data_IF_739680719010
#
_entry.id   IF_739680719010
#
_cell.length_a   1.000
_cell.length_b   1.000
_cell.length_c   1.000
_cell.angle_alpha   90.00
_cell.angle_beta   90.00
_cell.angle_gamma   90.00
#
_symmetry.space_group_name_H-M   'P 1'
#
loop_
_entity.id
_entity.type
_entity.pdbx_description
1 polymer ?
#
# COMPACT_ATOMS: atom_id res chain seq x y z
N UNK A 1 -56.75 -5.60 -33.06
CA UNK A 1 -55.50 -4.96 -32.80
C UNK A 1 -55.42 -5.59 -31.41
N UNK A 2 -54.66 -6.39 -31.06
CA UNK A 2 -54.37 -6.74 -29.77
C UNK A 2 -53.01 -6.96 -29.01
N UNK A 3 -52.81 -5.42 -28.36
CA UNK A 3 -51.46 -5.48 -28.26
C UNK A 3 -50.99 -6.24 -26.60
N UNK A 4 -50.26 -6.56 -26.84
CA UNK A 4 -49.63 -8.31 -25.36
C UNK A 4 -48.70 -6.90 -25.20
N UNK A 5 -48.73 -6.69 -23.59
CA UNK A 5 -47.59 -6.14 -23.08
C UNK A 5 -47.66 -7.34 -21.51
N UNK A 6 -46.85 -7.74 -21.56
CA UNK A 6 -46.54 -9.16 -20.78
C UNK A 6 -44.95 -9.52 -20.76
N UNK A 7 -44.22 -8.62 -20.65
CA UNK A 7 -42.39 -9.10 -20.72
C UNK A 7 -41.78 -8.00 -20.27
N UNK A 8 -41.59 -7.85 -18.74
CA UNK A 8 -40.62 -7.13 -18.02
C UNK A 8 -40.39 -7.70 -16.58
N UNK A 9 -40.98 -8.82 -16.07
CA UNK A 9 -41.29 -9.01 -14.23
C UNK A 9 -39.59 -9.49 -13.95
N UNK A 10 -39.09 -10.42 -14.84
CA UNK A 10 -37.74 -11.15 -14.71
C UNK A 10 -36.71 -10.22 -14.54
N UNK A 11 -36.52 -9.46 -15.57
CA UNK A 11 -35.15 -8.48 -15.41
C UNK A 11 -34.87 -7.45 -14.94
N UNK A 12 -35.72 -7.22 -14.38
CA UNK A 12 -36.19 -6.31 -13.04
C UNK A 12 -35.57 -6.72 -11.92
N UNK A 13 -36.28 -7.86 -11.37
CA UNK A 13 -35.73 -8.38 -10.06
C UNK A 13 -34.47 -9.12 -9.69
N UNK A 14 -33.53 -9.25 -10.91
CA UNK A 14 -32.35 -9.96 -10.84
C UNK A 14 -31.17 -8.82 -10.76
N UNK A 15 -31.50 -7.92 -11.46
CA UNK A 15 -30.97 -6.43 -11.44
C UNK A 15 -30.86 -5.86 -10.10
N UNK A 16 -32.12 -5.60 -9.43
CA UNK A 16 -32.01 -5.20 -8.21
C UNK A 16 -31.74 -6.19 -6.84
N UNK A 17 -31.79 -7.56 -6.88
CA UNK A 17 -31.57 -8.27 -6.43
C UNK A 17 -29.77 -8.62 -6.28
N UNK A 18 -28.84 -8.27 -7.55
CA UNK A 18 -27.44 -8.63 -7.93
C UNK A 18 -27.12 -6.74 -6.89
N UNK A 19 -28.03 -5.91 -7.04
CA UNK A 19 -27.46 -4.76 -6.23
C UNK A 19 -27.93 -4.50 -4.97
N UNK A 20 -28.67 -5.75 -3.99
CA UNK A 20 -28.83 -5.66 -2.87
C UNK A 20 -27.82 -6.54 -2.24
N UNK A 21 -27.76 -7.18 -2.62
CA UNK A 21 -26.80 -8.67 -2.71
C UNK A 21 -25.28 -7.45 -2.54
N UNK A 22 -24.97 -7.03 -3.22
CA UNK A 22 -23.53 -5.71 -3.44
C UNK A 22 -24.26 -4.70 -2.22
N UNK A 23 -24.90 -4.21 -2.05
CA UNK A 23 -25.12 -3.49 -0.86
C UNK A 23 -25.09 -4.24 0.45
N UNK A 24 -25.22 -5.83 0.66
CA UNK A 24 -25.48 -5.94 1.19
C UNK A 24 -24.21 -6.98 2.21
N UNK A 25 -23.06 -6.96 0.83
CA UNK A 25 -21.78 -7.43 0.76
C UNK A 25 -20.97 -6.60 1.70
N UNK A 26 -21.09 -5.18 1.43
CA UNK A 26 -20.27 -4.11 1.16
C UNK A 26 -20.54 -3.77 3.17
N UNK A 27 -21.39 -4.17 3.60
CA UNK A 27 -21.58 -3.52 5.01
C UNK A 27 -20.42 -3.68 6.50
N UNK A 28 -20.15 -4.71 6.59
CA UNK A 28 -18.86 -5.12 7.43
C UNK A 28 -17.60 -4.91 7.11
N UNK A 29 -17.49 -4.54 6.02
CA UNK A 29 -16.70 -4.03 5.17
C UNK A 29 -16.24 -2.54 5.54
N UNK A 30 -17.64 -2.07 5.01
CA UNK A 30 -17.35 -0.26 5.40
C UNK A 30 -17.46 -0.04 6.87
N UNK A 31 -18.45 -0.80 8.03
CA UNK A 31 -17.87 -0.81 9.24
C UNK A 31 -16.56 -0.92 9.73
N UNK A 32 -15.95 -1.74 9.67
CA UNK A 32 -14.63 -2.18 9.95
C UNK A 32 -13.17 -1.21 9.23
N UNK A 33 -13.88 -0.47 7.57
CA UNK A 33 -13.30 0.71 7.23
C UNK A 33 -13.10 2.04 7.87
N UNK A 34 -14.30 1.82 8.56
CA UNK A 34 -14.80 3.28 9.48
C UNK A 34 -13.78 3.22 10.69
N UNK A 35 -14.31 2.56 11.20
CA UNK A 35 -13.67 2.50 12.58
C UNK A 35 -12.47 2.43 12.45
N UNK A 36 -11.47 1.34 11.39
CA UNK A 36 -10.10 1.16 10.73
C UNK A 36 -9.74 3.40 10.82
N UNK A 37 -10.04 4.15 10.17
CA UNK A 37 -9.82 5.33 9.72
C UNK A 37 -10.18 6.08 10.89
N UNK A 38 -11.14 5.79 12.17
CA UNK A 38 -11.52 6.62 13.44
C UNK A 38 -10.30 6.76 14.01
N UNK A 39 -9.88 5.19 14.52
CA UNK A 39 -8.62 4.66 15.10
C UNK A 39 -7.31 5.45 14.72
N UNK A 40 -6.88 5.41 13.23
CA UNK A 40 -5.89 5.86 12.65
C UNK A 40 -6.48 7.54 13.08
N UNK A 41 -7.31 8.34 12.85
CA UNK A 41 -7.12 9.70 13.33
C UNK A 41 -6.88 9.77 14.45
N UNK A 42 -7.14 9.15 15.74
CA UNK A 42 -7.11 9.20 17.42
C UNK A 42 -5.92 8.59 17.48
N UNK A 43 -4.72 7.87 16.52
CA UNK A 43 -3.59 8.03 16.31
C UNK A 43 -3.15 6.37 17.25
N UNK A 44 -4.48 5.18 17.65
CA UNK A 44 -4.92 4.17 17.83
C UNK A 44 -4.08 3.29 16.53
N UNK A 45 -3.19 3.01 16.29
CA UNK A 45 -2.75 3.05 14.79
C UNK A 45 -2.71 0.88 15.24
N UNK A 46 -2.17 0.69 16.32
CA UNK A 46 -2.61 -0.80 16.31
C UNK A 46 -4.30 -1.21 16.04
N UNK A 47 -5.20 -0.26 16.48
CA UNK A 47 -6.70 -0.76 16.59
C UNK A 47 -6.78 -0.24 15.04
N UNK A 48 -5.97 0.77 14.53
CA UNK A 48 -6.33 1.36 12.98
C UNK A 48 -5.89 -0.31 11.93
N UNK A 49 -4.80 -0.75 12.53
CA UNK A 49 -4.65 -1.91 11.57
C UNK A 49 -5.06 -3.20 11.45
N UNK A 50 -5.74 -3.68 13.14
CA UNK A 50 -6.69 -4.65 12.77
C UNK A 50 -8.28 -4.54 12.68
N UNK A 51 -8.63 -3.32 12.48
CA UNK A 51 -10.07 -3.06 12.15
C UNK A 51 -9.80 -3.03 10.36
N UNK A 52 -9.16 -2.72 10.03
CA UNK A 52 -8.38 -2.60 8.54
C UNK A 52 -8.22 -4.42 8.11
N UNK A 53 -7.88 -4.96 8.54
CA UNK A 53 -7.37 -6.52 8.34
C UNK A 53 -8.18 -7.22 8.17
N UNK A 54 -9.41 -6.70 9.35
CA UNK A 54 -10.78 -7.45 9.68
C UNK A 54 -11.44 -6.98 8.00
N UNK A 55 -11.35 -5.51 7.96
CA UNK A 55 -11.87 -5.12 6.43
C UNK A 55 -12.04 -6.04 5.14
N UNK A 56 -10.57 -6.41 5.31
CA UNK A 56 -9.84 -7.39 3.96
C UNK A 56 -10.24 -8.39 4.09
N UNK A 57 -10.89 -9.04 4.85
CA UNK A 57 -11.30 -10.32 5.02
C UNK A 57 -12.97 -10.45 4.94
N UNK A 58 -13.92 -9.65 4.16
CA UNK A 58 -14.84 -9.13 4.12
C UNK A 58 -15.48 -9.41 2.90
N UNK A 59 -15.68 -9.78 2.43
CA UNK A 59 -16.80 -9.63 0.65
C UNK A 59 -16.30 -8.27 0.82
N UNK A 60 -16.65 -7.41 -0.56
CA UNK A 60 -16.33 -6.11 -0.73
C UNK A 60 -16.27 -5.40 -2.71
N UNK A 61 -16.84 -4.74 -2.68
CA UNK A 61 -16.53 -3.93 -3.98
C UNK A 61 -15.26 -3.79 -4.64
N UNK A 62 -14.47 -3.56 -5.63
CA UNK A 62 -13.44 -3.19 -6.30
C UNK A 62 -13.05 -2.00 -5.85
N UNK A 63 -13.88 -0.94 -5.41
CA UNK A 63 -14.04 0.07 -5.18
C UNK A 63 -13.81 0.69 -3.63
N UNK A 64 -14.30 -0.26 -2.60
CA UNK A 64 -14.00 -0.58 -1.65
C UNK A 64 -12.63 -1.25 -0.74
N UNK A 65 -12.59 -2.27 -1.69
CA UNK A 65 -11.38 -3.71 -1.62
C UNK A 65 -10.13 -2.34 -1.69
N UNK A 66 -9.82 -1.51 -3.16
CA UNK A 66 -8.82 -0.17 -3.34
C UNK A 66 -8.91 1.07 -1.82
N UNK A 67 -10.06 1.26 -1.33
CA UNK A 67 -9.91 2.17 -0.14
C UNK A 67 -9.22 1.36 0.88
N UNK A 68 -10.24 0.13 1.42
CA UNK A 68 -9.03 -0.79 2.50
C UNK A 68 -7.83 -0.22 2.18
N UNK A 69 -7.08 -1.18 1.14
CA UNK A 69 -5.35 -1.15 0.77
C UNK A 69 -5.02 0.31 1.21
N UNK A 70 -5.60 1.39 0.67
CA UNK A 70 -5.19 2.99 1.04
C UNK A 70 -5.11 3.03 2.15
N UNK A 71 -6.01 3.02 2.75
CA UNK A 71 -5.86 2.81 4.54
C UNK A 71 -5.09 1.78 5.27
N UNK A 72 -4.94 1.08 5.05
CA UNK A 72 -3.65 -0.28 5.56
C UNK A 72 -2.16 0.54 5.32
N UNK A 73 -2.14 1.03 3.70
CA UNK A 73 -0.79 1.06 3.68
C UNK A 73 -0.31 2.71 4.21
N UNK A 74 -1.36 2.87 4.12
CA UNK A 74 -1.23 5.06 5.31
C UNK A 74 -0.89 4.57 6.44
N UNK A 75 -1.81 3.64 7.09
CA UNK A 75 -1.51 3.14 8.52
C UNK A 75 -0.23 2.56 9.08
N UNK A 76 0.49 1.51 7.59
CA UNK A 76 1.72 0.96 7.92
C UNK A 76 2.88 2.54 7.74
N UNK A 77 2.53 3.29 6.73
CA UNK A 77 3.57 4.37 6.39
C UNK A 77 3.16 5.34 7.37
N UNK A 78 2.83 5.62 8.19
CA UNK A 78 2.75 6.73 8.92
C UNK A 78 3.65 6.87 9.89
N UNK A 79 3.94 8.52 9.54
CA UNK A 79 5.54 8.32 10.48
C UNK A 79 4.97 8.37 12.15
N UNK A 80 3.69 8.83 12.52
CA UNK A 80 3.64 8.29 13.66
C UNK A 80 3.32 7.23 14.33
N UNK A 81 3.59 6.41 13.75
CA UNK A 81 2.93 4.65 14.08
C UNK A 81 4.66 4.29 14.11
N UNK A 82 4.63 3.93 15.51
CA UNK A 82 6.37 3.23 15.99
C UNK A 82 6.30 1.81 15.77
N UNK A 83 4.95 1.29 15.31
CA UNK A 83 4.81 -0.21 15.10
C UNK A 83 4.22 -0.69 13.44
N UNK A 84 4.68 0.51 12.74
CA UNK A 84 4.56 0.72 11.17
C UNK A 84 5.62 -0.17 10.45
N UNK A 85 4.51 -1.17 9.62
CA UNK A 85 6.03 -1.71 8.39
C UNK A 85 5.65 -1.15 7.40
N UNK A 86 6.57 -0.64 6.85
CA UNK A 86 7.05 0.08 5.03
C UNK A 86 6.88 -0.63 4.47
N UNK A 87 7.69 -1.87 4.67
CA UNK A 87 7.34 -2.89 3.47
C UNK A 87 6.08 -3.01 2.73
N UNK A 88 5.39 -3.72 3.96
CA UNK A 88 3.72 -3.85 3.85
C UNK A 88 2.61 -2.31 3.58
N UNK A 89 3.25 -1.65 3.89
CA UNK A 89 2.40 -0.05 3.27
C UNK A 89 2.86 -0.18 1.79
N UNK A 90 3.83 -0.12 1.77
CA UNK A 90 4.11 0.02 -0.06
C UNK A 90 4.27 -1.30 -0.99
N UNK A 91 3.78 -2.49 -0.28
CA UNK A 91 3.12 -3.77 -0.75
C UNK A 91 1.51 -3.42 -0.96
N UNK A 92 1.02 -2.90 -0.27
CA UNK A 92 -0.46 -2.74 -0.13
C UNK A 92 -0.87 -1.36 -1.30
N UNK A 93 0.46 -0.30 -1.26
CA UNK A 93 0.03 0.85 -2.51
C UNK A 93 0.10 -0.35 -3.42
N UNK A 94 0.94 -1.25 -3.86
CA UNK A 94 1.20 -2.00 -5.14
C UNK A 94 0.68 -2.20 -5.42
N UNK A 95 -0.05 -3.36 -4.82
CA UNK A 95 -1.66 -3.89 -4.84
C UNK A 95 -2.91 -3.05 -5.36
N UNK A 96 -2.75 -1.81 -4.55
CA UNK A 96 -4.20 -0.64 -5.28
C UNK A 96 -3.63 -0.23 -6.88
N UNK A 97 -2.80 -0.26 -6.76
CA UNK A 97 -2.34 0.06 -8.14
C UNK A 97 -2.46 -1.03 -9.57
N UNK A 98 -1.99 -2.30 -8.73
CA UNK A 98 -2.29 -3.52 -9.60
C UNK A 98 -3.47 -4.11 -10.00
N UNK A 99 -4.34 -3.79 -8.82
CA UNK A 99 -5.87 -4.83 -9.10
C UNK A 99 -6.80 -3.46 -8.72
N UNK A 100 -6.62 -2.54 -8.79
CA UNK A 100 -7.85 -1.08 -8.50
C UNK A 100 -7.06 0.30 -9.39
N UNK A 101 -6.60 -0.29 -11.07
CA UNK A 101 -6.10 0.88 -11.43
C UNK A 101 -6.74 2.21 -11.50
N UNK A 102 -8.42 1.52 -11.49
CA UNK A 102 -9.35 3.07 -12.19
C UNK A 102 -9.53 3.93 -10.40
N UNK A 103 -9.03 3.05 -9.03
CA UNK A 103 -8.70 4.00 -7.92
C UNK A 103 -8.77 5.01 -7.90
N UNK A 104 -9.08 6.12 -7.54
CA UNK A 104 -9.15 8.00 -7.31
C UNK A 104 -7.66 8.04 -6.75
N UNK A 105 -7.11 6.85 -6.28
CA UNK A 105 -5.71 7.14 -5.36
C UNK A 105 -4.68 6.17 -6.21
N UNK A 106 -4.86 5.66 -7.44
CA UNK A 106 -4.17 4.39 -7.86
C UNK A 106 -2.85 5.29 -8.48
N UNK A 107 -3.19 6.92 -8.79
CA UNK A 107 -2.09 7.44 -9.48
C UNK A 107 -0.64 7.77 -8.75
N UNK A 108 -1.23 8.25 -7.23
CA UNK A 108 -0.92 8.83 -6.41
C UNK A 108 -0.18 7.40 -5.44
N UNK A 109 -1.02 6.78 -5.53
CA UNK A 109 0.19 5.42 -5.23
C UNK A 109 1.11 5.06 -5.86
N UNK A 110 1.12 4.86 -7.69
CA UNK A 110 1.78 4.20 -8.13
C UNK A 110 3.13 5.57 -8.09
N UNK A 111 2.89 6.82 -7.89
CA UNK A 111 4.40 7.49 -7.54
C UNK A 111 4.86 7.28 -6.34
N UNK A 112 4.35 6.85 -5.05
CA UNK A 112 5.06 6.56 -3.98
C UNK A 112 5.46 5.30 -3.97
N UNK A 113 4.75 4.22 -4.71
CA UNK A 113 5.73 3.02 -5.16
C UNK A 113 7.12 2.81 -5.84
N UNK A 114 6.71 3.73 -7.20
CA UNK A 114 7.91 3.79 -7.93
C UNK A 114 8.82 5.01 -7.31
N UNK A 115 8.51 6.02 -6.14
CA UNK A 115 9.99 6.70 -5.77
C UNK A 115 10.25 5.90 -4.37
N UNK A 116 9.23 4.98 -4.00
CA UNK A 116 10.05 4.12 -2.91
C UNK A 116 11.25 3.25 -3.54
N UNK A 117 10.93 2.36 -4.59
CA UNK A 117 11.79 1.79 -6.00
C UNK A 117 13.06 2.46 -5.92
N UNK A 118 13.01 4.00 -6.45
CA UNK A 118 13.77 4.51 -6.83
C UNK A 118 15.16 4.76 -5.59
N UNK A 119 14.31 4.99 -4.80
CA UNK A 119 14.91 5.87 -3.09
C UNK A 119 16.19 4.15 -3.11
N UNK A 120 15.27 2.67 -2.84
CA UNK A 120 15.85 1.56 -2.37
C UNK A 120 17.12 1.58 -3.51
N UNK A 121 17.34 1.64 -5.13
CA UNK A 121 18.25 1.06 -5.92
C UNK A 121 19.55 2.93 -5.47
N UNK A 122 18.90 3.94 -5.25
CA UNK A 122 20.24 5.05 -4.56
C UNK A 122 20.53 4.42 -3.04
N UNK A 123 19.69 3.88 -2.20
CA UNK A 123 20.93 3.51 -1.14
C UNK A 123 21.73 2.35 -1.59
N UNK A 124 21.11 1.61 -2.25
CA UNK A 124 22.37 0.72 -2.78
C UNK A 124 23.73 0.62 -3.55
N UNK A 125 22.95 1.78 -4.41
CA UNK A 125 24.30 2.39 -5.28
C UNK A 125 25.49 3.11 -4.27
N UNK A 126 24.64 3.95 -2.72
CA UNK A 126 25.67 5.04 -2.01
C UNK A 126 26.22 4.05 -1.00
N UNK A 127 25.72 2.62 -0.84
CA UNK A 127 26.46 1.76 -0.18
C UNK A 127 27.64 1.19 -0.86
N UNK A 128 27.48 0.71 -1.87
CA UNK A 128 28.95 0.52 -2.85
C UNK A 128 29.94 1.69 -2.97
N UNK A 129 29.38 2.39 -3.26
CA UNK A 129 30.19 3.68 -3.10
C UNK A 129 31.24 4.13 -1.66
N UNK A 130 30.19 4.03 -0.55
CA UNK A 130 31.35 4.02 0.59
C UNK A 130 31.79 3.04 0.96
N UNK A 131 31.55 1.64 0.14
CA UNK A 131 32.63 0.44 0.75
C UNK A 131 33.96 0.42 -0.39
N UNK A 132 33.47 1.07 -1.65
CA UNK A 132 34.71 1.42 -2.49
C UNK A 132 35.47 2.57 -1.65
N UNK A 133 34.81 3.80 -1.12
CA UNK A 133 35.82 4.83 -0.43
C UNK A 133 36.46 4.24 0.92
N UNK A 134 35.44 3.20 1.67
CA UNK A 134 36.77 2.12 2.33
C UNK A 134 38.17 2.02 1.97
N UNK A 135 37.67 1.09 1.25
CA UNK A 135 38.95 0.05 0.15
C UNK A 135 39.94 1.38 0.06
N UNK A 136 39.77 2.30 -0.86
CA UNK A 136 40.46 3.28 -1.06
C UNK A 136 41.20 4.03 0.21
N UNK A 137 40.85 4.08 1.16
CA UNK A 137 41.09 4.75 2.09
C UNK A 137 42.37 3.88 3.10
N UNK A 138 42.05 2.54 2.78
CA UNK A 138 42.68 1.40 3.51
C UNK A 138 44.09 1.20 2.47
N UNK A 139 43.89 1.24 1.58
CA UNK A 139 44.95 1.31 0.20
C UNK A 139 45.91 2.70 0.39
N UNK A 140 45.10 3.73 0.97
CA UNK A 140 45.91 5.14 1.07
C UNK A 140 46.96 4.86 2.10
N UNK A 141 46.33 4.36 3.05
CA UNK A 141 47.20 3.79 4.88
C UNK A 141 48.54 3.03 4.47
N UNK A 142 48.45 1.95 4.10
CA UNK A 142 49.05 1.09 3.51
C UNK A 142 50.18 1.98 2.35
N UNK A 143 49.99 2.66 1.58
CA UNK A 143 51.26 3.16 0.90
C UNK A 143 51.79 3.92 1.52
N UNK A 144 51.22 4.99 2.52
CA UNK A 144 51.68 6.25 3.37
C UNK A 144 52.63 5.26 4.37
N UNK A 145 52.35 4.01 4.95
CA UNK A 145 53.26 2.88 5.76
C UNK A 145 54.31 2.35 5.03
N UNK A 146 54.25 2.25 3.41
CA UNK A 146 55.13 1.83 2.20
C UNK A 146 56.45 2.59 2.29
N UNK A 147 55.92 3.71 2.45
CA UNK A 147 56.87 4.94 1.73
C UNK A 147 57.66 5.51 2.97
N UNK A 148 56.63 5.54 4.08
CA UNK A 148 57.71 5.57 5.38
C UNK A 148 59.08 5.00 5.76
N UNK A 149 58.46 3.56 5.16
CA UNK A 149 59.21 2.04 5.42
C UNK A 149 60.74 2.27 4.74
N UNK A 150 60.87 3.51 3.38
CA UNK A 150 61.25 3.60 2.30
C UNK A 150 62.29 4.35 2.85
N UNK A 151 62.16 5.29 3.51
CA UNK A 151 62.99 6.73 4.13
C UNK A 151 63.23 6.24 5.20
N UNK A 152 63.57 5.14 5.68
CA UNK A 152 64.48 4.90 7.32
C UNK A 152 65.29 3.60 6.81
#
# INVERSE_FOLDING_TARGET
>A
MTLIFLLGGAAGCADVQHRVDAFAFDRQAKSHLSEGISAYRDGNFARAQSELAAARRQPSSPALAGEILYWSAKTHLSPRNPVGDPARGLQDLALLVERHPSHPRADDAGVMVDLARRAAAADKTNQELRNEIQKLKEAHIKLEDLERKKRN
#
